data_IF_588748950440
#
_entry.id   IF_588748950440
#
_cell.length_a   1.000
_cell.length_b   1.000
_cell.length_c   1.000
_cell.angle_alpha   90.00
_cell.angle_beta   90.00
_cell.angle_gamma   90.00
#
_symmetry.space_group_name_H-M   'P 1'
#
loop_
_entity.id
_entity.type
_entity.pdbx_description
1 polymer ?
#
# COMPACT_ATOMS: atom_id res chain seq x y z
N UNK A 1 -2.92 37.46 -60.38
CA UNK A 1 -2.44 36.48 -59.99
C UNK A 1 -2.48 36.39 -57.82
N UNK A 2 -2.92 37.97 -56.99
CA UNK A 2 -3.54 37.20 -55.70
C UNK A 2 -4.00 36.10 -55.59
N UNK A 3 -5.51 35.80 -56.23
CA UNK A 3 -6.48 34.47 -56.00
C UNK A 3 -5.86 33.43 -56.40
N UNK A 4 -4.71 33.15 -57.25
CA UNK A 4 -4.31 32.37 -57.25
C UNK A 4 -2.96 31.82 -56.30
N UNK A 5 -2.51 32.65 -55.90
CA UNK A 5 -1.52 32.23 -54.43
C UNK A 5 -2.62 32.38 -53.30
N UNK A 6 -3.45 32.80 -53.13
CA UNK A 6 -4.22 32.03 -51.66
C UNK A 6 -5.00 30.64 -52.59
N UNK A 7 -5.54 30.25 -53.42
CA UNK A 7 -5.69 28.89 -53.20
C UNK A 7 -4.64 28.28 -53.17
N UNK A 8 -3.30 28.60 -53.59
CA UNK A 8 -2.01 27.50 -53.00
C UNK A 8 -1.75 27.80 -51.88
N UNK A 9 -1.91 28.18 -51.19
CA UNK A 9 -1.72 28.54 -49.85
C UNK A 9 -2.42 27.63 -48.81
N UNK A 10 -3.81 27.38 -49.15
CA UNK A 10 -4.96 26.76 -48.67
C UNK A 10 -5.00 24.93 -49.03
N UNK A 11 -4.39 25.34 -50.39
CA UNK A 11 -3.86 23.43 -50.70
C UNK A 11 -2.71 22.92 -49.89
N UNK A 12 -1.66 24.08 -49.59
CA UNK A 12 -0.53 23.66 -48.79
C UNK A 12 -1.03 23.82 -46.81
N UNK A 13 -1.64 24.69 -46.79
CA UNK A 13 -2.46 23.92 -45.54
C UNK A 13 -3.01 22.88 -45.04
N UNK A 14 -3.93 22.73 -46.10
CA UNK A 14 -5.01 21.36 -46.38
C UNK A 14 -3.60 20.19 -46.03
N UNK A 15 -2.87 20.21 -47.39
CA UNK A 15 -1.25 19.44 -46.97
C UNK A 15 -0.85 19.16 -45.94
N UNK A 16 -0.55 20.37 -45.26
CA UNK A 16 0.07 20.64 -43.74
C UNK A 16 -0.85 19.30 -42.70
N UNK A 17 -2.07 20.02 -42.51
CA UNK A 17 -3.07 19.39 -41.75
C UNK A 17 -2.98 18.08 -42.09
N UNK A 18 -3.30 17.52 -42.87
CA UNK A 18 -3.15 16.12 -43.33
C UNK A 18 -2.08 15.71 -42.64
N UNK A 19 -0.84 15.77 -43.27
CA UNK A 19 0.53 15.52 -42.59
C UNK A 19 0.35 15.19 -41.01
N UNK A 20 0.09 16.33 -40.64
CA UNK A 20 0.29 16.21 -38.93
C UNK A 20 -1.01 14.76 -38.81
N UNK A 21 -1.89 14.81 -39.27
CA UNK A 21 -3.18 14.09 -38.70
C UNK A 21 -2.58 12.59 -39.07
N UNK A 22 -1.91 12.70 -40.21
CA UNK A 22 -1.77 11.34 -40.77
C UNK A 22 -0.41 10.88 -39.51
N UNK A 23 0.50 11.58 -39.10
CA UNK A 23 1.61 11.79 -37.99
C UNK A 23 1.43 12.07 -37.20
N UNK A 24 -0.33 11.93 -36.36
CA UNK A 24 -0.18 12.86 -34.73
C UNK A 24 0.16 12.11 -34.05
N UNK A 25 0.11 10.44 -33.56
CA UNK A 25 0.77 9.72 -32.92
C UNK A 25 2.38 9.59 -32.73
N UNK A 26 3.12 9.79 -33.70
CA UNK A 26 4.55 10.04 -33.81
C UNK A 26 4.80 11.32 -33.43
N UNK A 27 4.08 12.45 -33.48
CA UNK A 27 4.33 13.84 -33.04
C UNK A 27 3.87 13.52 -31.59
N UNK A 28 2.92 12.89 -31.33
CA UNK A 28 2.54 12.99 -29.51
C UNK A 28 3.66 12.48 -28.72
N UNK A 29 3.98 10.94 -29.23
CA UNK A 29 5.25 10.40 -28.76
C UNK A 29 6.37 11.54 -28.61
N UNK A 30 6.71 11.87 -29.15
CA UNK A 30 7.84 12.61 -29.63
C UNK A 30 7.58 13.76 -28.88
N UNK A 31 6.37 14.62 -28.63
CA UNK A 31 6.25 15.66 -27.40
C UNK A 31 5.95 15.03 -26.12
N UNK A 32 5.65 13.73 -25.79
CA UNK A 32 5.75 12.98 -24.52
C UNK A 32 6.88 12.43 -23.90
N UNK A 33 8.01 12.02 -25.04
CA UNK A 33 8.92 11.39 -24.62
C UNK A 33 9.89 12.82 -24.58
N UNK A 34 10.15 14.36 -25.04
CA UNK A 34 10.70 15.37 -24.67
C UNK A 34 10.11 15.78 -22.81
N UNK A 35 8.87 15.34 -23.12
CA UNK A 35 8.58 16.10 -21.28
C UNK A 35 8.99 14.70 -20.30
N UNK A 36 8.76 13.91 -20.69
CA UNK A 36 9.18 12.37 -19.88
C UNK A 36 10.34 12.64 -19.70
N UNK A 37 11.75 12.65 -20.38
CA UNK A 37 12.76 11.94 -20.61
C UNK A 37 13.53 13.10 -19.26
N UNK A 38 12.94 14.18 -18.82
CA UNK A 38 13.48 14.87 -17.79
C UNK A 38 12.96 14.58 -16.23
N UNK A 39 11.69 14.16 -16.32
CA UNK A 39 11.08 13.85 -15.30
C UNK A 39 11.46 12.67 -14.16
N UNK A 40 12.24 13.03 -13.20
CA UNK A 40 12.63 12.32 -12.52
C UNK A 40 11.73 12.00 -10.96
N UNK A 41 11.70 10.55 -11.07
CA UNK A 41 11.15 10.10 -9.65
C UNK A 41 11.28 10.72 -8.39
N UNK A 42 10.45 11.18 -7.56
CA UNK A 42 10.88 11.74 -6.40
C UNK A 42 10.99 10.61 -5.27
N UNK A 43 12.25 10.10 -4.55
CA UNK A 43 12.02 9.69 -3.42
C UNK A 43 12.12 10.29 -2.45
N UNK A 44 11.05 10.00 -1.61
CA UNK A 44 10.86 10.52 0.21
C UNK A 44 11.20 9.57 0.84
N UNK A 45 12.20 10.15 2.04
CA UNK A 45 12.28 9.05 2.95
C UNK A 45 11.32 8.07 3.78
N UNK A 46 11.23 6.88 4.10
CA UNK A 46 10.23 6.00 4.71
C UNK A 46 10.39 6.77 6.15
N UNK A 47 9.21 6.49 6.62
CA UNK A 47 8.18 6.70 8.08
C UNK A 47 9.33 5.50 8.84
N UNK A 48 8.98 5.52 10.26
CA UNK A 48 9.89 5.11 11.41
C UNK A 48 8.68 3.75 11.62
N UNK A 49 7.33 3.07 10.39
CA UNK A 49 6.46 2.10 10.70
C UNK A 49 6.96 1.09 9.57
N UNK A 50 7.93 1.13 8.81
CA UNK A 50 8.47 0.50 7.51
C UNK A 50 9.23 -0.94 8.18
N UNK A 51 8.93 -1.51 7.53
CA UNK A 51 8.79 -3.33 8.00
C UNK A 51 10.02 -3.64 7.11
N UNK A 52 11.40 -4.20 7.24
CA UNK A 52 12.63 -4.86 6.90
C UNK A 52 12.92 -6.38 6.98
N UNK A 53 11.69 -6.67 6.34
CA UNK A 53 11.65 -8.40 6.37
C UNK A 53 12.20 -8.84 5.38
N UNK A 54 13.52 -9.82 5.42
CA UNK A 54 14.23 -10.27 4.15
C UNK A 54 13.33 -11.37 3.73
N UNK A 55 12.08 -12.01 4.60
CA UNK A 55 11.76 -13.35 4.22
C UNK A 55 10.08 -12.72 3.16
N UNK A 56 9.64 -12.28 2.61
CA UNK A 56 8.71 -11.85 1.74
C UNK A 56 9.62 -11.56 0.33
N UNK A 57 8.79 -11.63 -1.19
CA UNK A 57 9.12 -11.91 -2.13
C UNK A 57 9.17 -10.41 -2.58
N UNK A 58 9.32 -9.00 -2.16
CA UNK A 58 9.46 -7.98 -2.38
C UNK A 58 10.77 -7.42 -2.72
N UNK A 59 10.57 -6.78 -3.56
CA UNK A 59 12.13 -6.29 -3.41
C UNK A 59 11.92 -4.86 -2.98
N UNK A 60 12.78 -4.58 -2.32
CA UNK A 60 13.61 -3.27 -0.74
C UNK A 60 13.80 -1.87 -1.94
N UNK A 61 14.52 -2.66 -3.17
CA UNK A 61 15.78 -1.64 -3.33
C UNK A 61 15.44 -1.44 -5.38
N UNK A 62 14.20 -0.91 -5.17
CA UNK A 62 13.43 -0.71 -6.71
C UNK A 62 14.05 0.58 -7.01
N UNK A 63 14.05 0.59 -8.73
CA UNK A 63 14.31 2.86 -9.44
C UNK A 63 13.28 3.09 -9.50
N UNK A 64 12.15 2.34 -9.10
CA UNK A 64 10.82 2.78 -9.88
C UNK A 64 10.44 2.92 -10.95
N UNK A 65 11.38 2.36 -11.85
CA UNK A 65 11.05 2.84 -13.22
C UNK A 65 10.56 0.80 -13.53
N UNK A 66 9.70 0.42 -13.91
CA UNK A 66 8.74 -0.92 -14.31
C UNK A 66 8.88 -1.15 -15.64
N UNK A 67 9.60 -2.56 -15.30
CA UNK A 67 9.26 -2.95 -16.86
C UNK A 67 8.83 -4.62 -16.63
N UNK A 68 8.27 -5.09 -15.78
CA UNK A 68 7.70 -6.13 -15.33
C UNK A 68 6.09 -5.50 -14.69
N UNK A 69 4.89 -6.46 -14.73
CA UNK A 69 3.83 -6.42 -13.94
C UNK A 69 4.37 -6.51 -12.48
N UNK A 70 5.43 -7.41 -12.07
CA UNK A 70 6.30 -7.81 -10.72
C UNK A 70 6.84 -6.21 -10.26
N UNK A 71 7.36 -5.35 -11.21
CA UNK A 71 7.86 -4.22 -10.88
C UNK A 71 7.14 -3.54 -10.35
N UNK A 72 5.74 -3.14 -11.00
CA UNK A 72 4.53 -2.59 -10.50
C UNK A 72 4.05 -3.27 -8.95
N UNK A 73 3.86 -4.40 -9.23
CA UNK A 73 3.46 -4.63 -7.47
C UNK A 73 4.66 -3.91 -6.38
N UNK A 74 6.10 -4.37 -7.14
CA UNK A 74 6.76 -3.71 -6.08
C UNK A 74 7.12 -2.30 -5.58
N UNK A 75 6.19 -1.65 -6.64
CA UNK A 75 5.98 0.25 -6.54
C UNK A 75 4.81 0.22 -5.12
N UNK A 76 3.97 -0.46 -5.20
CA UNK A 76 2.69 -0.47 -4.35
C UNK A 76 2.95 -1.22 -3.20
N UNK A 77 3.85 -2.08 -3.07
CA UNK A 77 4.34 -2.56 -1.71
C UNK A 77 5.12 -1.46 -0.93
N UNK A 78 6.33 -1.08 -2.14
CA UNK A 78 7.38 0.54 -1.48
C UNK A 78 6.54 1.68 -0.94
N UNK A 79 5.57 1.91 -1.90
CA UNK A 79 4.79 3.22 -1.18
C UNK A 79 3.85 2.62 -0.06
N UNK A 80 3.53 1.54 -0.09
CA UNK A 80 2.64 1.40 1.28
C UNK A 80 3.67 0.87 2.18
N UNK A 81 4.78 0.56 2.45
CA UNK A 81 5.95 0.10 3.57
C UNK A 81 6.45 1.19 3.84
N UNK A 82 6.30 2.23 2.85
CA UNK A 82 7.26 3.34 3.19
C UNK A 82 5.95 4.40 3.70
N UNK A 83 5.00 4.26 3.81
CA UNK A 83 4.02 5.21 4.42
C UNK A 83 3.73 6.46 3.56
N UNK A 84 4.19 6.00 2.21
CA UNK A 84 3.82 7.48 1.20
C UNK A 84 2.43 7.91 0.88
N UNK A 85 1.95 9.16 1.35
CA UNK A 85 0.66 9.13 0.69
C UNK A 85 0.64 9.81 -0.66
N UNK A 86 1.78 9.97 -1.31
CA UNK A 86 1.76 10.19 -2.66
C UNK A 86 2.95 9.85 -3.13
N UNK A 87 2.65 9.66 -4.04
CA UNK A 87 3.92 9.10 -5.23
C UNK A 87 3.50 8.73 -6.70
N UNK A 88 4.43 9.19 -7.79
CA UNK A 88 4.29 9.37 -9.50
C UNK A 88 5.88 8.80 -9.57
N UNK A 89 5.48 8.28 -10.23
CA UNK A 89 6.54 7.09 -11.02
C UNK A 89 6.14 7.20 -13.01
N UNK A 90 6.73 6.53 -13.69
CA UNK A 90 6.77 7.01 -15.56
C UNK A 90 6.80 5.67 -15.72
N UNK A 91 5.94 5.14 -16.82
CA UNK A 91 6.23 3.75 -17.67
C UNK A 91 6.98 4.12 -18.73
N UNK A 92 8.00 3.29 -18.47
CA UNK A 92 9.15 3.42 -19.51
C UNK A 92 8.46 3.05 -21.11
N UNK A 93 9.14 3.32 -22.19
CA UNK A 93 8.24 3.02 -23.54
C UNK A 93 8.89 1.41 -23.95
N UNK A 94 10.04 1.13 -23.62
CA UNK A 94 10.31 -0.28 -23.86
C UNK A 94 9.08 -1.23 -23.06
N UNK A 95 8.19 -0.71 -22.10
CA UNK A 95 7.43 -1.71 -21.81
C UNK A 95 5.97 -1.28 -21.80
N UNK A 96 5.46 -1.95 -23.15
CA UNK A 96 4.17 -1.44 -23.77
C UNK A 96 3.51 -1.57 -23.02
N UNK A 97 2.69 -2.69 -22.42
CA UNK A 97 1.94 -3.02 -21.60
C UNK A 97 1.63 -2.39 -20.34
N UNK A 98 2.45 -1.24 -19.76
CA UNK A 98 3.04 -0.64 -18.76
C UNK A 98 1.63 0.00 -17.68
N UNK A 99 0.81 0.23 -18.84
CA UNK A 99 -0.49 1.51 -18.64
C UNK A 99 -1.42 0.29 -18.32
N UNK A 100 -1.48 -0.30 -19.06
CA UNK A 100 -2.52 -1.52 -18.67
C UNK A 100 -2.61 -2.44 -17.51
N UNK A 101 -0.96 -2.79 -17.65
CA UNK A 101 -0.46 -3.98 -16.03
C UNK A 101 -0.79 -2.70 -14.63
N UNK A 102 -0.51 -1.57 -14.64
CA UNK A 102 -0.46 -0.80 -13.62
C UNK A 102 -2.15 -0.83 -13.58
N UNK A 103 -2.95 -0.66 -14.58
CA UNK A 103 -4.51 -0.69 -14.62
C UNK A 103 -5.11 -1.41 -13.57
N UNK A 104 -4.60 -2.72 -14.25
CA UNK A 104 -4.89 -3.84 -13.68
C UNK A 104 -4.49 -4.39 -12.34
N UNK A 105 -3.34 -3.88 -12.16
CA UNK A 105 -2.68 -3.97 -10.38
C UNK A 105 -3.20 -2.66 -9.41
N UNK A 106 -3.65 -2.08 -9.92
CA UNK A 106 -4.31 -0.55 -9.65
C UNK A 106 -5.72 -1.30 -9.24
N UNK A 107 -6.40 -1.82 -9.77
CA UNK A 107 -7.59 -2.13 -9.80
C UNK A 107 -8.01 -3.58 -8.91
N UNK A 108 -7.20 -4.54 -8.88
CA UNK A 108 -6.86 -5.81 -7.96
C UNK A 108 -7.03 -5.79 -6.27
N UNK A 109 -8.37 -5.24 -5.99
CA UNK A 109 -8.38 -5.16 -4.62
C UNK A 109 -7.89 -6.62 -4.12
N UNK A 110 -7.60 -7.70 -4.20
CA UNK A 110 -7.55 -8.89 -3.76
C UNK A 110 -6.25 -8.45 -3.51
N UNK A 111 -5.27 -8.27 -4.61
CA UNK A 111 -4.01 -7.77 -4.68
C UNK A 111 -3.40 -6.92 -3.66
N UNK A 112 -3.91 -5.82 -3.49
CA UNK A 112 -4.00 -4.90 -2.79
C UNK A 112 -4.27 -5.22 -1.38
N UNK A 113 -5.31 -5.59 -1.03
CA UNK A 113 -5.50 -6.01 0.34
C UNK A 113 -4.42 -7.36 0.65
N UNK A 114 -3.73 -8.20 -0.45
CA UNK A 114 -2.73 -8.85 0.02
C UNK A 114 -1.02 -8.43 0.33
N UNK A 115 -1.18 -7.19 -0.53
CA UNK A 115 0.39 -6.32 -0.39
C UNK A 115 -0.28 -5.51 1.24
N UNK A 116 -1.22 -5.00 1.81
CA UNK A 116 -1.82 -4.31 2.84
C UNK A 116 -1.00 -5.21 3.92
N UNK A 117 -1.68 -6.48 3.71
CA UNK A 117 -0.56 -7.81 5.03
C UNK A 117 1.23 -7.57 5.53
N UNK A 118 1.38 -7.75 4.26
CA UNK A 118 2.79 -7.46 4.73
C UNK A 118 3.26 -6.11 5.37
N UNK A 119 2.06 -5.15 5.23
CA UNK A 119 2.81 -3.81 6.36
C UNK A 119 2.37 -3.59 7.13
N UNK A 120 3.25 -2.47 8.08
CA UNK A 120 2.58 -2.60 9.67
C UNK A 120 1.47 -2.18 9.17
N UNK A 121 0.37 -2.04 10.42
CA UNK A 121 -0.70 -1.49 10.55
C UNK A 121 -0.55 0.01 10.38
N UNK A 122 -0.23 0.56 10.84
CA UNK A 122 0.08 2.14 10.78
C UNK A 122 0.48 2.68 9.24
N UNK A 123 1.05 1.74 8.24
CA UNK A 123 1.23 1.69 6.86
C UNK A 123 -0.36 1.12 5.98
N UNK A 124 -0.94 0.95 6.58
CA UNK A 124 -2.19 0.21 6.06
C UNK A 124 -3.22 1.72 5.74
N UNK A 125 -3.76 1.08 4.63
CA UNK A 125 -4.61 1.65 3.47
C UNK A 125 -5.67 1.58 3.97
N UNK A 126 -6.79 2.94 3.99
CA UNK A 126 -8.70 2.98 3.18
C UNK A 126 -8.31 2.76 2.31
N UNK A 127 -8.29 3.68 1.38
CA UNK A 127 -8.58 3.46 -0.29
C UNK A 127 -6.62 3.61 -0.67
N UNK A 128 -6.52 3.25 -1.92
CA UNK A 128 -6.04 3.40 -2.81
C UNK A 128 -6.62 3.74 -4.01
N UNK A 129 -6.08 5.58 -4.90
CA UNK A 129 -6.20 5.70 -6.15
C UNK A 129 -5.01 5.96 -6.58
N UNK A 130 -5.17 5.24 -8.12
CA UNK A 130 -4.30 5.29 -9.26
C UNK A 130 -4.61 6.12 -10.42
N UNK A 131 -4.17 7.56 -10.49
CA UNK A 131 -4.47 8.24 -11.46
C UNK A 131 -3.15 7.88 -13.17
N UNK A 132 -3.48 7.62 -14.48
CA UNK A 132 -2.84 7.02 -15.61
C UNK A 132 -2.84 8.25 -16.51
N UNK A 133 -2.19 9.36 -16.71
CA UNK A 133 -2.02 10.31 -17.41
C UNK A 133 -1.48 9.90 -18.51
N UNK A 134 -1.91 10.29 -19.94
CA UNK A 134 -1.41 10.10 -21.40
C UNK A 134 0.43 10.44 -21.68
N UNK A 135 0.79 11.23 -20.81
CA UNK A 135 2.16 11.79 -20.28
C UNK A 135 2.95 10.66 -20.03
N UNK A 136 2.11 8.93 -19.73
CA UNK A 136 2.60 8.08 -18.95
C UNK A 136 2.87 8.08 -17.60
N UNK A 137 2.85 9.29 -17.43
CA UNK A 137 2.91 9.38 -15.49
C UNK A 137 2.01 8.54 -14.86
N UNK A 138 2.37 8.01 -13.61
CA UNK A 138 1.58 6.87 -12.98
C UNK A 138 1.64 7.62 -11.65
N UNK A 139 0.28 8.95 -10.70
CA UNK A 139 0.65 8.76 -9.46
C UNK A 139 -0.60 7.50 -8.51
N UNK A 140 -0.18 7.74 -7.78
CA UNK A 140 -0.55 6.68 -6.45
C UNK A 140 -0.71 7.82 -5.76
N UNK A 141 -2.14 7.91 -4.78
CA UNK A 141 -2.80 8.46 -3.64
C UNK A 141 -3.46 7.45 -2.54
N UNK A 142 -2.65 7.67 -1.46
CA UNK A 142 -2.81 6.39 -0.38
C UNK A 142 -3.72 7.53 0.73
N UNK A 143 -4.85 7.01 1.01
CA UNK A 143 -5.70 7.59 2.28
C UNK A 143 -5.62 6.15 3.23
N UNK A 144 -4.81 6.97 4.22
CA UNK A 144 -4.51 5.67 5.24
C UNK A 144 -5.67 5.65 6.23
N UNK A 145 -5.39 4.62 6.82
CA UNK A 145 -6.36 3.82 7.66
C UNK A 145 -5.90 4.53 8.90
N UNK A 146 -5.28 4.22 9.05
CA UNK A 146 -4.62 5.34 10.99
C UNK A 146 -4.44 7.06 10.21
N UNK A 147 -5.26 7.85 10.56
CA UNK A 147 -4.69 9.24 11.38
C UNK A 147 -3.44 9.71 12.16
N UNK A 148 -2.59 10.30 11.84
CA UNK A 148 -1.64 10.88 13.01
C UNK A 148 -1.67 10.83 14.11
N UNK A 149 -3.26 11.28 14.49
CA UNK A 149 -3.63 11.11 16.22
C UNK A 149 -3.93 9.90 16.45
N UNK A 150 -4.63 9.27 15.56
CA UNK A 150 -5.19 7.72 16.21
C UNK A 150 -3.37 7.27 16.26
N UNK A 151 -2.60 7.17 15.06
CA UNK A 151 -1.33 6.23 15.49
C UNK A 151 -1.00 6.66 17.22
N UNK A 152 -0.48 8.12 17.39
CA UNK A 152 0.11 8.49 18.11
C UNK A 152 -0.69 8.12 19.58
N UNK A 153 -1.92 8.17 19.69
CA UNK A 153 -3.31 7.76 20.57
C UNK A 153 -2.99 5.99 20.97
N UNK A 154 -2.76 5.33 19.88
CA UNK A 154 -2.11 4.02 19.77
C UNK A 154 -1.07 3.26 19.98
N UNK A 155 0.11 4.18 19.67
CA UNK A 155 1.38 3.79 20.06
C UNK A 155 1.84 4.30 21.51
N UNK A 156 1.09 5.27 22.03
CA UNK A 156 1.00 5.28 23.42
C UNK A 156 0.25 4.27 23.98
N UNK A 157 -1.17 3.58 24.00
CA UNK A 157 -1.97 2.62 24.63
C UNK A 157 -0.69 1.18 24.55
N UNK A 158 0.11 1.22 23.49
CA UNK A 158 0.70 -0.14 22.94
C UNK A 158 1.70 0.47 24.04
N UNK A 159 2.61 1.03 23.87
CA UNK A 159 3.73 1.49 24.59
C UNK A 159 3.44 1.43 26.70
N UNK A 160 2.06 1.80 26.67
CA UNK A 160 1.41 1.66 28.32
C UNK A 160 0.98 0.24 28.95
N UNK A 161 0.82 -0.55 27.97
CA UNK A 161 0.50 -1.91 28.23
C UNK A 161 1.73 -2.86 28.26
N UNK A 162 2.28 -2.42 27.52
CA UNK A 162 3.73 -3.06 27.37
C UNK A 162 4.62 -2.93 28.68
N UNK A 163 4.60 -1.86 29.23
CA UNK A 163 5.13 -1.51 30.93
C UNK A 163 4.61 -2.40 31.91
N UNK A 164 2.99 -1.76 31.56
CA UNK A 164 1.92 -2.32 32.88
C UNK A 164 2.17 -3.88 32.63
N UNK A 165 2.49 -4.83 31.62
CA UNK A 165 2.39 -6.34 31.50
C UNK A 165 3.96 -6.73 32.33
N UNK A 166 4.86 -5.70 32.14
CA UNK A 166 6.04 -5.70 32.92
C UNK A 166 6.96 -7.30 31.91
N UNK A 167 6.78 -7.01 30.49
CA UNK A 167 7.05 -8.11 29.76
C UNK A 167 8.78 -7.69 29.29
N UNK A 168 9.04 -6.83 29.57
CA UNK A 168 10.40 -6.98 28.66
C UNK A 168 11.64 -7.59 28.62
N UNK A 169 11.65 -8.62 30.02
CA UNK A 169 12.62 -9.88 30.49
C UNK A 169 11.89 -10.93 29.56
N UNK A 170 10.72 -10.79 29.48
CA UNK A 170 10.47 -12.36 29.11
C UNK A 170 10.51 -12.80 27.78
N UNK A 171 10.18 -14.10 27.32
CA UNK A 171 10.82 -14.53 25.72
C UNK A 171 9.89 -13.86 24.92
N UNK A 172 9.86 -14.25 23.63
CA UNK A 172 9.12 -13.94 22.63
C UNK A 172 7.95 -14.49 22.70
N UNK A 173 7.67 -15.91 23.25
CA UNK A 173 6.65 -16.75 23.63
C UNK A 173 6.10 -16.07 24.32
N UNK A 174 6.27 -15.77 25.61
CA UNK A 174 5.78 -15.32 26.43
C UNK A 174 5.11 -13.57 26.62
N UNK A 175 5.80 -13.16 25.58
CA UNK A 175 5.08 -11.68 25.71
C UNK A 175 4.22 -11.94 24.55
N UNK A 176 4.22 -12.84 23.45
CA UNK A 176 3.48 -12.86 23.15
C UNK A 176 1.68 -13.44 23.62
N UNK A 177 2.21 -14.48 24.49
CA UNK A 177 0.80 -15.30 25.33
C UNK A 177 0.44 -13.77 26.29
N UNK A 178 1.42 -13.21 26.88
CA UNK A 178 0.54 -11.87 27.56
C UNK A 178 -0.04 -10.92 26.80
N UNK A 179 0.32 -10.10 25.68
CA UNK A 179 -0.38 -9.64 25.02
C UNK A 179 -1.83 -10.36 24.59
N UNK A 180 -1.69 -11.62 24.09
CA UNK A 180 -2.67 -12.21 23.83
C UNK A 180 -3.49 -11.97 24.75
N UNK A 181 -3.49 -12.22 26.13
CA UNK A 181 -4.40 -12.89 27.21
C UNK A 181 -5.15 -10.87 27.24
N UNK A 182 -4.38 -9.97 27.05
CA UNK A 182 -4.75 -8.64 27.42
C UNK A 182 -5.42 -8.19 26.37
N UNK A 183 -5.55 -8.42 25.15
CA UNK A 183 -6.12 -7.90 23.95
C UNK A 183 -7.62 -8.81 23.99
N UNK A 184 -7.70 -9.97 24.48
CA UNK A 184 -8.90 -10.65 24.79
C UNK A 184 -9.81 -10.51 25.41
N UNK A 185 -8.80 -10.09 26.99
CA UNK A 185 -9.47 -9.63 28.03
C UNK A 185 -10.39 -8.12 28.13
N UNK A 186 -10.11 -6.99 27.27
CA UNK A 186 -9.96 -5.65 27.00
C UNK A 186 -10.80 -5.59 25.36
N UNK A 187 -11.25 -6.61 24.75
CA UNK A 187 -11.84 -6.35 23.58
C UNK A 187 -13.00 -7.21 23.34
N UNK A 188 -14.18 -6.81 23.05
CA UNK A 188 -15.15 -7.49 22.68
C UNK A 188 -15.08 -8.26 21.06
N UNK A 189 -15.48 -9.19 20.80
CA UNK A 189 -16.19 -9.08 19.24
C UNK A 189 -17.35 -8.92 19.06
N UNK A 190 -17.36 -7.89 17.78
CA UNK A 190 -18.53 -6.99 17.30
C UNK A 190 -18.57 -7.08 15.87
N UNK A 191 -19.17 -8.24 15.70
CA UNK A 191 -19.82 -8.11 14.05
C UNK A 191 -20.61 -7.51 14.20
N UNK A 192 -21.62 -6.86 14.15
CA UNK A 192 -23.48 -6.65 13.93
C UNK A 192 -22.89 -5.20 14.20
N UNK A 193 -21.55 -4.14 14.60
CA UNK A 193 -21.83 -2.85 14.12
C UNK A 193 -21.02 -2.45 13.22
N UNK A 194 -21.82 -1.18 12.32
CA UNK A 194 -21.62 -1.03 11.29
C UNK A 194 -20.54 0.26 11.54
N UNK A 195 -19.86 0.15 12.94
CA UNK A 195 -18.41 1.01 12.89
C UNK A 195 -17.52 0.70 11.88
N UNK A 196 -16.70 1.12 11.07
CA UNK A 196 -15.83 1.26 10.58
C UNK A 196 -14.22 0.98 11.82
N UNK A 197 -14.21 1.29 12.93
CA UNK A 197 -13.62 1.20 13.67
C UNK A 197 -13.20 0.07 13.67
N UNK A 198 -14.56 -0.45 13.91
CA UNK A 198 -14.07 -2.10 14.68
C UNK A 198 -13.01 -2.86 13.74
N UNK A 199 -12.80 -3.07 12.26
CA UNK A 199 -12.07 -2.85 11.73
C UNK A 199 -10.29 -2.76 11.87
N UNK A 200 -10.27 -1.78 12.91
CA UNK A 200 -8.75 -1.34 12.93
C UNK A 200 -8.23 -1.48 14.60
N UNK A 201 -6.77 -1.88 14.85
CA UNK A 201 -6.59 -1.67 16.05
C UNK A 201 -7.15 -0.47 17.09
N UNK A 202 -7.36 0.72 16.28
CA UNK A 202 -8.40 1.60 16.96
C UNK A 202 -9.56 1.03 17.71
N UNK A 203 -10.18 0.77 17.37
CA UNK A 203 -11.29 -0.47 17.07
C UNK A 203 -11.07 -1.27 18.91
N UNK A 204 -9.96 -1.77 18.81
CA UNK A 204 -9.52 -3.42 19.48
C UNK A 204 -8.75 -2.48 20.82
N UNK A 205 -7.93 -1.79 20.69
CA UNK A 205 -7.38 -1.08 22.18
C UNK A 205 -8.10 -0.22 23.10
N UNK A 206 -8.75 0.83 21.82
CA UNK A 206 -9.26 2.14 22.42
C UNK A 206 -10.49 2.17 22.40
N UNK A 207 -11.29 1.45 21.56
CA UNK A 207 -12.88 1.17 21.75
C UNK A 207 -13.13 0.06 22.85
N UNK A 208 -12.35 -0.95 22.56
CA UNK A 208 -12.43 -1.84 23.02
C UNK A 208 -13.57 -3.02 22.42
N UNK A 209 -13.93 -2.95 20.94
CA UNK A 209 -14.71 -3.39 19.92
C UNK A 209 -14.22 -3.92 18.90
N UNK A 210 -13.83 -4.92 18.22
CA UNK A 210 -13.29 -5.01 16.80
C UNK A 210 -13.92 -6.42 16.50
N UNK A 211 -13.61 -7.00 15.07
CA UNK A 211 -13.40 -7.69 14.19
C UNK A 211 -12.10 -8.19 14.29
N UNK A 212 -12.01 -9.69 13.39
CA UNK A 212 -11.22 -10.42 13.34
C UNK A 212 -9.61 -9.15 12.70
N UNK A 213 -9.90 -8.19 11.96
CA UNK A 213 -8.98 -7.47 11.52
C UNK A 213 -8.94 -6.50 12.34
N UNK A 214 -9.56 -6.39 12.99
CA UNK A 214 -9.23 -5.25 14.41
C UNK A 214 -8.31 -5.67 15.37
N UNK A 215 -8.54 -6.94 15.45
CA UNK A 215 -7.70 -7.99 16.47
C UNK A 215 -5.99 -7.89 16.38
N UNK A 216 -6.48 -8.38 14.72
CA UNK A 216 -4.72 -8.87 14.05
C UNK A 216 -4.47 -7.49 13.92
N UNK A 217 -4.62 -6.33 13.71
CA UNK A 217 -3.94 -5.51 13.79
C UNK A 217 -3.37 -4.77 14.91
N UNK A 218 -4.05 -5.00 16.05
CA UNK A 218 -4.08 -4.87 17.42
C UNK A 218 -2.78 -5.04 17.71
N UNK A 219 -2.58 -6.86 17.47
CA UNK A 219 -1.59 -7.80 17.68
C UNK A 219 -0.37 -7.44 16.97
N UNK A 220 -0.43 -7.23 15.51
CA UNK A 220 0.80 -6.49 14.62
C UNK A 220 1.24 -5.65 15.69
N UNK A 221 0.89 -4.53 15.92
CA UNK A 221 1.41 -3.49 16.74
C UNK A 221 2.26 -3.29 17.79
N UNK A 222 1.91 -4.50 18.49
CA UNK A 222 2.60 -5.00 19.50
C UNK A 222 3.86 -5.79 19.28
N UNK A 223 3.52 -7.18 18.28
CA UNK A 223 4.54 -7.68 17.71
C UNK A 223 5.84 -6.61 16.84
N UNK A 224 5.00 -5.58 16.44
CA UNK A 224 6.31 -4.64 15.81
C UNK A 224 6.93 -4.16 16.86
N UNK A 225 6.08 -3.48 17.64
CA UNK A 225 7.23 -3.15 19.43
C UNK A 225 8.35 -4.39 20.13
N UNK A 226 7.65 -5.31 19.75
CA UNK A 226 8.88 -6.49 20.13
C UNK A 226 9.81 -6.76 19.50
N UNK A 227 9.52 -6.11 17.80
CA UNK A 227 10.49 -6.68 17.07
C UNK A 227 10.17 -8.30 16.71
N UNK A 228 9.28 -8.54 16.49
CA UNK A 228 8.70 -10.02 16.16
C UNK A 228 8.15 -9.90 14.91
N UNK A 229 9.06 -10.54 13.81
CA UNK A 229 8.69 -10.66 12.52
C UNK A 229 6.83 -11.62 12.14
N UNK A 230 6.17 -10.67 11.67
CA UNK A 230 5.05 -10.92 11.41
C UNK A 230 4.22 -10.37 10.16
N UNK A 231 3.39 -11.20 9.74
CA UNK A 231 2.02 -10.35 8.77
C UNK A 231 1.01 -10.79 9.00
N UNK A 232 0.12 -10.42 7.96
CA UNK A 232 -1.36 -10.75 8.27
C UNK A 232 -1.64 -11.66 7.25
N UNK A 233 -2.48 -12.69 7.22
CA UNK A 233 -3.04 -13.83 6.22
C UNK A 233 -4.74 -13.11 6.12
N UNK A 234 -5.28 -13.30 5.02
CA UNK A 234 -6.43 -12.96 5.02
C UNK A 234 -7.32 -14.37 4.49
N UNK A 235 -8.24 -15.08 4.43
CA UNK A 235 -9.45 -15.55 3.79
C UNK A 235 -10.25 -14.57 3.24
N UNK A 236 -11.43 -15.62 2.62
CA UNK A 236 -12.39 -14.64 2.25
C UNK A 236 -13.29 -14.14 3.09
N UNK A 237 -13.00 -14.56 4.23
CA UNK A 237 -14.09 -13.82 5.29
C UNK A 237 -13.30 -13.98 7.03
N UNK A 238 -12.52 -13.95 6.95
CA UNK A 238 -11.38 -14.08 8.06
C UNK A 238 -9.72 -13.21 8.10
N UNK A 239 -9.02 -12.65 8.85
CA UNK A 239 -7.93 -12.49 9.06
C UNK A 239 -7.19 -12.79 10.34
N UNK A 240 -5.81 -13.56 10.39
CA UNK A 240 -5.21 -12.96 11.44
C UNK A 240 -3.95 -13.15 10.97
N UNK A 241 -2.87 -13.68 12.50
CA UNK A 241 -1.31 -13.38 12.09
C UNK A 241 -0.47 -14.27 11.50
N UNK A 242 0.29 -14.23 11.07
CA UNK A 242 1.64 -14.98 11.31
C UNK A 242 2.64 -14.22 11.99
N UNK A 243 3.42 -15.18 12.89
CA UNK A 243 4.18 -14.72 13.22
C UNK A 243 5.84 -15.87 12.82
N UNK A 244 6.71 -15.26 13.27
CA UNK A 244 8.20 -16.03 12.48
C UNK A 244 9.03 -16.07 14.82
N UNK A 245 8.32 -17.29 14.79
CA UNK A 245 8.96 -18.04 16.26
C UNK A 245 9.81 -19.19 15.90
N UNK A 246 11.04 -19.35 16.76
CA UNK A 246 11.88 -20.69 16.66
C UNK A 246 11.85 -20.68 15.66
N UNK A 247 12.70 -20.30 14.68
CA UNK A 247 13.00 -20.82 13.20
C UNK A 247 11.85 -20.86 12.39
N UNK A 248 10.48 -21.05 13.13
CA UNK A 248 9.31 -21.19 12.26
C UNK A 248 8.28 -20.24 12.18
N UNK A 249 7.16 -20.27 10.90
CA UNK A 249 6.06 -19.71 10.70
C UNK A 249 4.79 -20.22 11.31
N UNK A 250 4.37 -19.40 12.54
CA UNK A 250 3.32 -19.84 13.44
C UNK A 250 2.10 -18.86 13.18
N UNK A 251 0.86 -19.76 12.59
CA UNK A 251 -0.60 -18.94 13.20
C UNK A 251 -0.55 -18.46 14.34
N UNK A 252 -1.81 -17.21 14.49
CA UNK A 252 -1.83 -16.69 15.58
C UNK A 252 -2.81 -15.83 15.44
N UNK A 253 -3.92 -16.46 15.88
CA UNK A 253 -5.59 -15.96 15.67
C UNK A 253 -5.84 -15.86 17.17
N UNK A 254 -6.72 -14.86 17.44
CA UNK A 254 -7.00 -14.14 18.39
C UNK A 254 -9.02 -14.62 18.38
N UNK A 255 -9.25 -14.69 17.60
CA UNK A 255 -10.70 -15.12 17.23
C UNK A 255 -11.12 -16.07 16.95
N UNK A 256 -10.77 -17.12 16.65
CA UNK A 256 -10.85 -18.61 16.43
C UNK A 256 -11.39 -19.37 17.12
N UNK A 257 -11.70 -18.91 18.79
CA UNK A 257 -11.90 -19.61 19.79
C UNK A 257 -13.13 -18.78 20.08
N UNK A 258 -13.71 -17.58 19.52
CA UNK A 258 -14.76 -16.48 19.73
C UNK A 258 -15.97 -17.11 18.72
N UNK A 259 -15.89 -17.77 18.24
CA UNK A 259 -16.77 -18.95 17.04
C UNK A 259 -17.32 -19.94 17.51
N UNK A 260 -17.30 -20.20 18.59
CA UNK A 260 -17.82 -21.70 19.51
C UNK A 260 -19.26 -21.25 19.96
#
# INVERSE_FOLDING_TARGET
MRKIRDIIYTILLILVILLVYRNIDTISEFFTDLLVSNEKVTIKEANNFKRKYNYVNFNYNINYIPYTKDDIINIYFNVLNNGWKEFAFYCPKEYKTCMDDVETVGNDNTLMSNINNYVSPFNSFENIKTTISSTREIKINVTPKYDDEMIKVLDNKVNKVITELNVQELSNREKIEKVHDYILSNTVYDSESDNLDTTSAYGSLILGHAVCSGYSDAMALFLDKFNIPNLKISSANHVWNLVYLDNNWLHLDLTLLGMT
#
